data_IF_742113901829
#
_entry.id   IF_742113901829
#
_cell.length_a   1.000
_cell.length_b   1.000
_cell.length_c   1.000
_cell.angle_alpha   90.00
_cell.angle_beta   90.00
_cell.angle_gamma   90.00
#
_symmetry.space_group_name_H-M   'P 1'
#
loop_
_entity.id
_entity.type
_entity.pdbx_description
1 polymer ?
#
# COMPACT_ATOMS: atom_id res chain seq x y z
N UNK A 1 -1.86 -6.09 13.91
CA UNK A 1 -1.45 -4.72 14.39
C UNK A 1 -1.10 -4.12 12.90
N UNK A 2 -1.94 -2.36 12.53
CA UNK A 2 -1.65 -2.13 11.04
C UNK A 2 -0.36 -0.62 11.32
N UNK A 3 -0.39 -0.15 10.04
CA UNK A 3 0.10 1.19 10.13
C UNK A 3 -0.66 1.74 8.85
N UNK A 4 -1.63 2.64 8.96
CA UNK A 4 -1.97 3.55 7.60
C UNK A 4 -1.13 4.64 7.29
N UNK A 5 -1.22 4.83 5.75
CA UNK A 5 -0.35 5.47 5.13
C UNK A 5 -1.35 6.72 4.12
N UNK A 6 -1.10 7.57 3.80
CA UNK A 6 -1.26 8.44 3.01
C UNK A 6 -0.14 8.21 1.66
N UNK A 7 -0.78 8.05 0.51
CA UNK A 7 -0.31 7.64 -0.66
C UNK A 7 -0.25 9.21 -1.69
N UNK A 8 0.54 9.67 -1.87
CA UNK A 8 1.10 11.15 -2.76
C UNK A 8 -0.40 11.66 -3.44
N UNK A 9 -0.80 12.07 -3.16
CA UNK A 9 -1.77 13.73 -3.94
C UNK A 9 -2.30 12.62 -5.49
N UNK A 10 -3.16 12.19 -5.30
CA UNK A 10 -3.85 12.22 -7.10
C UNK A 10 -3.49 10.34 -7.15
N UNK A 11 -3.05 9.80 -6.65
CA UNK A 11 -2.46 8.70 -6.58
C UNK A 11 -3.79 7.61 -5.86
N UNK A 12 -4.12 6.67 -6.71
CA UNK A 12 -5.33 5.56 -6.07
C UNK A 12 -4.70 4.02 -5.78
N UNK A 13 -5.59 3.79 -4.60
CA UNK A 13 -4.66 2.98 -3.72
C UNK A 13 -5.40 1.47 -4.31
N UNK A 14 -5.87 0.95 -5.14
CA UNK A 14 -6.36 -0.15 -6.20
C UNK A 14 -5.71 -0.37 -7.10
N UNK A 15 -5.00 1.36 -7.65
CA UNK A 15 -4.11 0.45 -8.58
C UNK A 15 -2.64 0.38 -8.06
N UNK A 16 -2.11 1.29 -6.92
CA UNK A 16 -0.99 0.82 -6.18
C UNK A 16 -0.87 -0.89 -6.13
N UNK A 17 -2.18 -1.56 -5.76
CA UNK A 17 -2.43 -2.57 -5.35
C UNK A 17 -2.07 -3.39 -6.36
N UNK A 18 -3.20 -3.11 -7.58
CA UNK A 18 -2.85 -4.02 -8.74
C UNK A 18 -1.34 -3.85 -9.29
N UNK A 19 -0.80 -3.12 -9.00
CA UNK A 19 0.84 -2.79 -9.71
C UNK A 19 1.47 -3.64 -8.33
N UNK A 20 1.45 -3.81 -7.36
CA UNK A 20 2.07 -3.99 -6.20
C UNK A 20 1.73 -5.77 -6.33
N UNK A 21 1.02 -5.90 -6.56
CA UNK A 21 0.70 -7.91 -7.03
C UNK A 21 1.81 -8.29 -7.97
N UNK A 22 2.07 -7.40 -8.72
CA UNK A 22 2.90 -7.91 -9.96
C UNK A 22 4.25 -8.03 -9.58
N UNK A 23 5.05 -6.80 -8.55
CA UNK A 23 5.56 -6.78 -8.12
C UNK A 23 5.98 -7.50 -6.91
N UNK A 24 5.39 -8.20 -6.86
CA UNK A 24 4.85 -9.21 -5.51
C UNK A 24 5.28 -8.66 -4.30
N UNK A 25 4.28 -7.73 -3.73
CA UNK A 25 3.85 -7.11 -2.50
C UNK A 25 2.76 -6.88 -2.51
N UNK A 26 1.71 -6.82 -1.52
CA UNK A 26 0.69 -6.77 -1.02
C UNK A 26 0.18 -5.83 -0.20
N UNK A 27 -0.70 -4.45 -0.38
CA UNK A 27 -1.23 -3.86 0.73
C UNK A 27 -2.45 -3.72 0.87
N UNK A 28 -3.60 -3.19 1.76
CA UNK A 28 -4.92 -3.28 1.67
C UNK A 28 -5.12 -1.79 1.52
N UNK A 29 -5.91 -2.05 0.24
CA UNK A 29 -6.93 -0.25 0.41
C UNK A 29 -7.12 0.27 1.10
N UNK A 30 -7.54 1.59 1.20
CA UNK A 30 -7.91 2.46 2.76
C UNK A 30 -9.51 2.58 2.09
N UNK A 31 -10.16 2.41 0.82
CA UNK A 31 -11.50 2.92 0.69
C UNK A 31 -12.50 1.80 1.10
N UNK A 32 -12.32 0.44 1.68
CA UNK A 32 -13.58 -0.20 2.96
C UNK A 32 -13.01 0.55 4.00
N UNK A 33 -12.27 1.26 4.61
CA UNK A 33 -12.22 1.56 5.74
C UNK A 33 -12.94 2.70 5.92
N UNK A 34 -13.39 3.89 5.02
CA UNK A 34 -13.78 4.97 4.93
C UNK A 34 -15.58 4.96 4.53
N UNK A 35 -16.61 5.34 5.93
CA UNK A 35 -17.70 4.98 5.20
C UNK A 35 -18.80 5.78 4.58
N UNK A 36 -17.75 7.11 4.66
CA UNK A 36 -18.46 8.49 3.74
C UNK A 36 -17.82 7.97 1.86
N UNK A 37 -17.34 7.64 1.52
CA UNK A 37 -16.72 7.34 0.49
C UNK A 37 -15.44 7.77 0.04
N UNK A 38 -14.57 8.08 0.76
CA UNK A 38 -12.75 8.49 1.02
C UNK A 38 -12.14 7.48 0.98
N UNK A 39 -11.01 8.01 1.55
CA UNK A 39 -10.10 6.77 1.51
C UNK A 39 -9.59 6.10 0.21
N UNK A 40 -9.43 6.74 -0.89
CA UNK A 40 -8.82 6.29 -2.14
C UNK A 40 -7.44 6.33 -2.13
N UNK A 41 -6.58 7.75 -1.29
CA UNK A 41 -5.38 7.67 -1.27
C UNK A 41 -4.83 7.73 -0.55
N UNK A 42 -5.35 6.18 0.49
CA UNK A 42 -4.68 5.49 1.76
C UNK A 42 -4.28 4.34 1.32
N UNK A 43 -3.76 3.68 2.31
CA UNK A 43 -3.08 2.04 2.24
C UNK A 43 -2.85 1.88 3.87
N UNK A 44 -3.28 0.17 3.77
CA UNK A 44 -2.49 -0.32 5.30
C UNK A 44 -1.76 -0.99 5.06
N UNK A 45 -0.93 -1.20 5.90
CA UNK A 45 0.04 -1.71 5.75
C UNK A 45 0.40 -3.24 7.38
N UNK A 46 0.13 -4.10 6.98
CA UNK A 46 -0.03 -5.19 7.86
C UNK A 46 1.49 -5.51 8.37
N UNK A 47 1.89 -5.69 9.56
CA UNK A 47 3.64 -6.38 9.88
C UNK A 47 3.20 -7.76 11.11
N UNK A 48 1.86 -7.82 11.22
CA UNK A 48 1.74 -9.11 12.35
C UNK A 48 2.70 -10.58 12.01
N UNK A 49 2.54 -11.08 10.45
CA UNK A 49 3.07 -12.32 10.16
C UNK A 49 4.32 -11.97 9.52
N UNK A 50 4.73 -10.93 9.52
CA UNK A 50 6.29 -10.90 8.72
C UNK A 50 7.33 -10.47 9.43
N UNK A 51 8.46 -11.04 9.30
CA UNK A 51 9.70 -10.58 9.96
C UNK A 51 10.10 -9.40 9.36
N UNK A 52 11.50 -8.90 9.94
CA UNK A 52 11.98 -7.54 9.68
C UNK A 52 12.72 -8.03 7.95
N UNK A 53 13.11 -8.98 7.86
CA UNK A 53 14.08 -8.80 5.99
C UNK A 53 12.70 -8.94 5.39
N UNK A 54 12.21 -9.27 5.75
CA UNK A 54 10.57 -9.43 4.60
C UNK A 54 9.98 -8.24 4.69
N UNK A 55 10.10 -7.78 5.36
CA UNK A 55 9.35 -6.17 5.61
C UNK A 55 10.42 -5.00 4.52
N UNK A 56 11.52 -4.99 4.97
CA UNK A 56 12.91 -4.31 4.37
C UNK A 56 12.66 -4.62 2.75
N UNK A 57 12.17 -5.74 2.11
CA UNK A 57 12.18 -6.32 1.22
C UNK A 57 10.84 -5.99 0.20
N UNK A 58 9.59 -5.96 1.34
CA UNK A 58 8.53 -5.06 1.19
C UNK A 58 8.31 -4.20 0.24
N UNK A 59 8.82 -3.32 1.61
CA UNK A 59 8.84 -1.68 1.54
C UNK A 59 9.44 -1.35 0.09
N UNK A 60 10.73 -1.78 0.35
CA UNK A 60 11.59 -1.43 -1.61
C UNK A 60 10.83 -2.04 -2.65
N UNK A 61 10.46 -2.72 -2.83
CA UNK A 61 9.06 -3.30 -4.04
C UNK A 61 7.42 -2.15 -3.55
N UNK A 62 7.24 -1.72 -2.52
CA UNK A 62 6.31 -0.77 -2.41
C UNK A 62 7.15 0.36 -3.12
N UNK A 63 8.06 0.87 -2.45
CA UNK A 63 8.87 2.13 -3.44
C UNK A 63 8.86 2.38 -4.33
N UNK A 64 9.26 1.03 -5.08
CA UNK A 64 9.75 1.05 -6.52
C UNK A 64 8.33 1.70 -7.48
N UNK A 65 6.86 0.88 -6.82
CA UNK A 65 6.01 0.98 -7.48
C UNK A 65 5.46 2.34 -7.53
N UNK A 66 5.64 3.04 -6.35
CA UNK A 66 4.81 3.94 -5.78
C UNK A 66 5.12 5.05 -6.76
N UNK A 67 6.99 4.63 -6.63
CA UNK A 67 8.18 5.51 -7.50
C UNK A 67 7.67 5.75 -9.44
N UNK A 68 7.45 4.39 -9.50
CA UNK A 68 6.96 4.22 -11.13
C UNK A 68 5.58 4.50 -11.37
N UNK A 69 4.78 5.04 -10.44
CA UNK A 69 3.51 5.69 -10.86
C UNK A 69 3.42 7.68 -10.44
N UNK A 70 4.19 7.48 -9.97
CA UNK A 70 4.57 9.65 -10.23
C UNK A 70 5.33 9.74 -11.08
#
# INVERSE_FOLDING_TARGET
MFLTATLPSGMDSMKVITEGVRQKVAVMPGAPFFTDGGGSGTIRLNFSNTDTARIKEGMGRLARVIAGMA
#
